data_IF_208678279302
#
_entry.id   IF_208678279302
#
_cell.length_a   1.000
_cell.length_b   1.000
_cell.length_c   1.000
_cell.angle_alpha   90.00
_cell.angle_beta   90.00
_cell.angle_gamma   90.00
#
_symmetry.space_group_name_H-M   'P 1'
#
loop_
_entity.id
_entity.type
_entity.pdbx_description
1 polymer ?
#
# COMPACT_ATOMS: atom_id res chain seq x y z
N UNK A 1 -18.80 17.41 -33.50
CA UNK A 1 -17.97 16.74 -34.44
C UNK A 1 -16.22 16.92 -34.24
N UNK A 2 -15.28 16.45 -34.28
CA UNK A 2 -14.20 16.72 -34.38
C UNK A 2 -13.52 16.83 -35.42
N UNK A 3 -12.27 17.50 -35.55
CA UNK A 3 -11.43 17.80 -36.88
C UNK A 3 -10.47 16.90 -37.27
N UNK A 4 -10.47 15.81 -35.97
CA UNK A 4 -9.02 15.03 -35.93
C UNK A 4 -9.19 13.88 -37.10
N UNK A 5 -8.17 14.13 -37.99
CA UNK A 5 -8.07 13.13 -39.19
C UNK A 5 -7.00 12.06 -38.65
N UNK A 6 -7.48 11.10 -38.17
CA UNK A 6 -7.05 9.52 -37.12
C UNK A 6 -5.68 9.25 -38.23
N UNK A 7 -6.32 9.62 -39.94
CA UNK A 7 -4.86 8.97 -40.72
C UNK A 7 -4.02 9.67 -41.52
N UNK A 8 -4.08 10.96 -40.66
CA UNK A 8 -2.38 11.78 -40.91
C UNK A 8 -1.70 11.41 -40.61
N UNK A 9 -0.51 11.41 -40.98
CA UNK A 9 0.82 11.55 -40.96
C UNK A 9 1.36 12.47 -39.67
N UNK A 10 0.68 13.13 -39.43
CA UNK A 10 0.62 14.08 -38.05
C UNK A 10 0.54 13.12 -36.86
N UNK A 11 -0.56 12.55 -36.67
CA UNK A 11 -1.72 11.71 -35.82
C UNK A 11 -0.56 10.61 -35.49
N UNK A 12 -0.36 9.68 -36.64
CA UNK A 12 -0.16 8.63 -36.54
C UNK A 12 1.77 8.81 -36.06
N UNK A 13 2.10 10.03 -36.28
CA UNK A 13 3.39 10.41 -35.73
C UNK A 13 3.29 10.39 -34.16
N UNK A 14 2.27 11.34 -33.06
CA UNK A 14 2.11 11.44 -32.52
C UNK A 14 2.11 9.90 -31.39
N UNK A 15 0.91 9.32 -32.13
CA UNK A 15 0.51 7.90 -31.49
C UNK A 15 2.12 6.80 -31.50
N UNK A 16 2.61 7.33 -32.25
CA UNK A 16 3.98 6.73 -32.00
C UNK A 16 4.84 6.61 -30.83
N UNK A 17 5.01 8.13 -30.77
CA UNK A 17 5.79 8.92 -29.50
C UNK A 17 5.25 8.55 -28.60
N UNK A 18 3.82 8.64 -28.55
CA UNK A 18 2.93 8.42 -27.06
C UNK A 18 3.12 6.75 -26.56
N UNK A 19 2.81 5.84 -27.46
CA UNK A 19 2.83 4.39 -27.21
C UNK A 19 4.79 4.36 -26.98
N UNK A 20 5.81 4.85 -27.47
CA UNK A 20 6.72 4.48 -26.97
C UNK A 20 7.07 4.87 -25.56
N UNK A 21 6.34 5.80 -25.04
CA UNK A 21 6.33 6.74 -23.92
C UNK A 21 5.22 5.20 -22.62
N UNK A 22 4.40 5.34 -23.04
CA UNK A 22 3.60 4.13 -22.56
C UNK A 22 4.22 2.99 -22.28
N UNK A 23 4.76 2.23 -23.64
CA UNK A 23 6.08 1.37 -23.00
C UNK A 23 7.03 1.53 -21.79
N UNK A 24 7.44 2.68 -21.64
CA UNK A 24 8.34 2.77 -20.37
C UNK A 24 7.60 2.85 -19.08
N UNK A 25 6.26 3.03 -19.27
CA UNK A 25 5.54 2.99 -18.00
C UNK A 25 5.40 1.42 -17.63
N UNK A 26 5.08 0.98 -18.76
CA UNK A 26 4.71 -0.77 -18.30
C UNK A 26 6.01 -1.15 -18.27
N UNK A 27 6.93 -1.26 -18.69
CA UNK A 27 8.39 -1.73 -18.35
C UNK A 27 8.63 -1.46 -16.57
N UNK A 28 8.38 -0.03 -15.99
CA UNK A 28 8.79 0.49 -14.51
C UNK A 28 6.87 -0.21 -13.90
N UNK A 29 6.33 -0.69 -14.35
CA UNK A 29 5.67 -1.39 -13.18
C UNK A 29 5.82 -2.67 -13.47
N UNK A 30 6.27 -3.47 -14.43
CA UNK A 30 6.47 -4.92 -14.71
C UNK A 30 7.83 -4.92 -13.53
N UNK A 31 8.38 -4.14 -13.14
CA UNK A 31 9.70 -3.96 -12.53
C UNK A 31 9.19 -3.83 -10.79
N UNK A 32 8.12 -3.15 -10.61
CA UNK A 32 7.11 -2.88 -9.25
C UNK A 32 6.73 -4.22 -9.13
N UNK A 33 6.00 -4.82 -9.97
CA UNK A 33 5.80 -5.93 -9.73
C UNK A 33 6.43 -7.22 -8.85
N UNK A 34 7.85 -7.20 -9.68
CA UNK A 34 8.88 -7.78 -8.76
C UNK A 34 9.24 -7.91 -7.68
N UNK A 35 8.93 -6.09 -6.80
CA UNK A 35 9.46 -6.03 -5.82
C UNK A 35 10.59 -6.25 -5.66
N UNK A 36 11.46 -6.74 -4.70
CA UNK A 36 12.67 -6.96 -3.89
C UNK A 36 13.72 -7.99 -4.85
N UNK A 37 12.96 -8.00 -6.30
CA UNK A 37 13.23 -9.49 -7.09
C UNK A 37 12.95 -10.52 -6.92
N UNK A 38 13.47 -11.64 -7.25
CA UNK A 38 13.14 -13.44 -7.86
C UNK A 38 13.72 -13.65 -6.61
N UNK A 39 15.03 -13.35 -6.13
CA UNK A 39 16.00 -13.57 -4.93
C UNK A 39 14.87 -13.43 -3.97
N UNK A 40 14.11 -12.71 -3.98
CA UNK A 40 13.73 -12.43 -2.33
C UNK A 40 12.33 -13.21 -2.10
N UNK A 41 11.66 -13.42 -3.50
CA UNK A 41 10.22 -14.24 -3.38
C UNK A 41 10.62 -15.90 -3.20
N UNK A 42 11.82 -16.08 -3.75
CA UNK A 42 11.93 -17.83 -3.70
C UNK A 42 12.43 -18.15 -2.13
N UNK A 43 13.02 -16.81 -1.09
CA UNK A 43 13.27 -16.76 0.40
C UNK A 43 11.97 -16.40 0.69
N UNK A 44 11.03 -15.90 0.29
CA UNK A 44 9.38 -15.78 1.01
C UNK A 44 8.80 -17.47 0.78
N UNK A 45 8.87 -17.98 -0.50
CA UNK A 45 8.45 -19.85 -0.53
C UNK A 45 8.92 -20.12 -0.09
N UNK A 46 10.12 -20.73 0.12
CA UNK A 46 11.03 -21.23 1.49
C UNK A 46 10.60 -21.21 2.73
N UNK A 47 10.23 -20.31 3.39
CA UNK A 47 9.50 -20.36 4.53
C UNK A 47 7.94 -20.48 3.99
N UNK A 48 7.37 -20.49 3.66
CA UNK A 48 6.14 -21.46 3.29
C UNK A 48 5.12 -19.62 3.23
N UNK A 49 5.47 -18.49 2.57
CA UNK A 49 5.26 -17.37 2.55
C UNK A 49 4.54 -16.76 1.45
N UNK A 50 3.68 -15.95 1.15
CA UNK A 50 3.24 -15.65 -0.04
C UNK A 50 4.11 -14.24 -0.51
N UNK A 51 3.85 -14.11 -1.44
CA UNK A 51 4.07 -12.75 -1.88
C UNK A 51 2.84 -11.63 -1.57
N UNK A 52 3.35 -10.43 -1.34
CA UNK A 52 2.48 -9.43 -1.18
C UNK A 52 1.39 -9.59 -2.05
N UNK A 53 1.30 -9.41 -2.85
CA UNK A 53 0.58 -9.63 -4.48
C UNK A 53 -0.29 -10.91 -4.76
N UNK A 54 0.18 -12.24 -4.15
CA UNK A 54 -0.76 -13.10 -3.51
C UNK A 54 -1.53 -12.92 -3.11
N UNK A 55 -0.88 -12.14 -1.96
CA UNK A 55 -1.56 -12.39 -0.34
C UNK A 55 -3.09 -11.43 -0.92
N UNK A 56 -2.93 -9.98 -1.80
CA UNK A 56 -4.26 -9.09 -2.27
C UNK A 56 -4.64 -10.10 -3.16
N UNK A 57 -4.35 -10.50 -4.24
CA UNK A 57 -5.19 -11.31 -5.07
C UNK A 57 -6.58 -12.69 -4.44
N UNK A 58 -5.49 -13.20 -3.59
CA UNK A 58 -6.61 -14.34 -2.57
C UNK A 58 -7.23 -13.42 -1.57
N UNK A 59 -7.32 -12.33 -1.22
CA UNK A 59 -8.07 -11.35 -0.20
C UNK A 59 -9.01 -11.18 -1.15
N UNK A 60 -8.82 -10.66 -2.22
CA UNK A 60 -10.24 -9.92 -3.08
C UNK A 60 -11.16 -10.79 -3.34
N UNK A 61 -12.06 -10.56 -4.09
CA UNK A 61 -13.34 -11.50 -4.63
C UNK A 61 -12.67 -11.56 -6.31
N UNK A 62 -13.30 -13.03 -6.63
CA UNK A 62 -12.77 -13.93 -7.80
C UNK A 62 -13.22 -12.27 -8.67
N UNK A 63 -12.68 -12.50 -9.81
CA UNK A 63 -13.06 -11.60 -11.15
C UNK A 63 -13.54 -9.96 -11.12
N UNK A 64 -13.13 -9.57 -9.60
CA UNK A 64 -12.91 -8.33 -9.90
C UNK A 64 -11.72 -6.80 -9.66
N UNK A 65 -11.70 -5.99 -10.14
CA UNK A 65 -10.87 -5.16 -10.68
C UNK A 65 -10.29 -4.89 -9.06
N UNK A 66 -8.64 -4.71 -9.02
CA UNK A 66 -7.59 -3.56 -8.00
C UNK A 66 -7.27 -2.40 -8.59
N UNK A 67 -7.65 -1.59 -7.96
CA UNK A 67 -7.19 -0.35 -8.50
C UNK A 67 -6.14 -0.14 -7.30
N UNK A 68 -4.38 -0.25 -8.25
CA UNK A 68 -3.40 0.04 -7.36
C UNK A 68 -3.30 1.85 -7.69
N UNK A 69 -2.75 1.98 -6.11
CA UNK A 69 -2.55 3.56 -5.99
C UNK A 69 -1.22 3.64 -6.28
N UNK A 70 -0.88 4.44 -6.49
CA UNK A 70 1.01 5.20 -6.17
C UNK A 70 2.15 4.12 -6.73
N UNK A 71 1.51 3.29 -7.84
CA UNK A 71 2.40 2.08 -8.29
C UNK A 71 3.78 2.50 -8.31
N UNK A 72 4.34 3.70 -8.58
CA UNK A 72 4.98 4.47 -9.75
C UNK A 72 5.83 5.56 -8.42
N UNK A 73 5.25 5.24 -7.13
CA UNK A 73 6.04 6.12 -6.31
C UNK A 73 7.42 5.58 -5.60
N UNK A 74 7.92 7.07 -5.26
CA UNK A 74 9.71 7.24 -5.20
C UNK A 74 10.03 6.90 -6.76
N UNK A 75 9.62 6.85 -7.80
CA UNK A 75 10.41 6.92 -9.20
C UNK A 75 10.84 8.01 -9.38
N UNK A 76 12.29 8.48 -9.40
CA UNK A 76 13.59 9.18 -9.56
C UNK A 76 14.12 9.40 -8.45
N UNK A 77 13.98 8.99 -7.37
CA UNK A 77 14.38 9.00 -6.29
C UNK A 77 15.72 7.78 -5.75
N UNK A 78 16.19 7.87 -4.90
CA UNK A 78 17.23 7.25 -4.38
C UNK A 78 16.66 5.61 -3.50
N UNK A 79 15.30 5.63 -3.65
CA UNK A 79 14.50 4.45 -3.00
C UNK A 79 13.61 3.87 -4.22
N UNK A 80 13.58 2.52 -3.78
CA UNK A 80 12.95 1.20 -4.84
C UNK A 80 11.47 1.98 -5.37
N UNK A 81 11.73 1.80 -6.65
CA UNK A 81 9.94 2.25 -7.31
C UNK A 81 9.15 1.13 -6.96
N UNK A 82 8.51 1.99 -6.53
CA UNK A 82 6.60 1.07 -5.65
C UNK A 82 6.37 1.63 -4.66
N UNK A 83 8.02 2.01 -3.91
CA UNK A 83 7.97 2.71 -2.19
C UNK A 83 7.71 1.47 -1.24
N UNK A 84 8.19 0.14 -1.77
CA UNK A 84 8.30 -1.03 -0.81
C UNK A 84 6.62 -1.38 -0.25
N UNK A 85 5.68 -1.19 -0.61
CA UNK A 85 4.23 -1.21 -0.29
C UNK A 85 3.21 -1.33 -1.28
N UNK A 86 2.49 -2.33 -1.55
CA UNK A 86 1.26 -2.01 -2.21
C UNK A 86 -0.09 -1.68 -1.58
N UNK A 87 -0.48 -0.78 -2.50
CA UNK A 87 -1.79 0.13 -1.94
C UNK A 87 -2.66 -0.07 -2.92
N UNK A 88 -4.17 -0.06 -2.85
CA UNK A 88 -5.30 -0.07 -3.64
C UNK A 88 -6.50 -0.05 -3.34
N UNK A 89 -7.57 0.21 -3.84
CA UNK A 89 -9.25 0.16 -3.44
C UNK A 89 -9.33 -1.35 -4.33
N UNK A 90 -10.09 -2.52 -3.41
CA UNK A 90 -10.73 -3.67 -4.03
C UNK A 90 -12.05 -4.31 -3.29
N UNK A 91 -12.67 -5.15 -4.27
CA UNK A 91 -13.42 -5.95 -3.56
C UNK A 91 -13.27 -7.09 -2.38
N UNK A 92 -13.75 -6.84 -1.47
CA UNK A 92 -13.76 -8.51 -0.37
C UNK A 92 -15.46 -8.73 0.08
N UNK A 93 -15.28 -9.89 0.16
CA UNK A 93 -16.94 -10.10 0.56
C UNK A 93 -18.07 -9.18 -0.13
N UNK A 94 -17.91 -8.66 -0.86
CA UNK A 94 -18.63 -7.44 -1.88
C UNK A 94 -18.64 -6.16 -1.36
N UNK A 95 -17.86 -5.87 -0.59
CA UNK A 95 -17.72 -4.74 0.03
C UNK A 95 -16.42 -4.11 -0.40
N UNK A 96 -16.66 -2.66 -0.69
CA UNK A 96 -15.26 -1.89 -1.41
C UNK A 96 -14.27 -1.71 -0.30
N UNK A 97 -13.25 -2.20 -0.07
CA UNK A 97 -12.31 -2.05 1.02
C UNK A 97 -10.58 -0.78 0.07
N UNK A 98 -9.84 -0.01 1.32
CA UNK A 98 -8.77 0.48 0.95
C UNK A 98 -7.73 -0.88 1.32
N UNK A 99 -6.75 -1.11 0.63
CA UNK A 99 -5.91 -2.13 1.39
C UNK A 99 -4.64 -1.34 1.20
N UNK A 100 -3.72 -1.63 2.20
CA UNK A 100 -2.49 -1.43 2.52
C UNK A 100 -1.40 -2.53 2.50
N UNK A 101 -0.41 -2.61 1.95
CA UNK A 101 0.03 -4.06 2.35
C UNK A 101 1.65 -3.33 2.20
N UNK A 102 2.65 -3.74 3.57
CA UNK A 102 3.99 -4.04 3.45
C UNK A 102 4.37 -5.02 2.39
N UNK A 103 5.68 -4.25 1.79
CA UNK A 103 6.30 -5.15 1.16
C UNK A 103 7.18 -6.08 1.46
N UNK A 104 7.47 -7.34 1.78
CA UNK A 104 8.87 -7.59 2.77
C UNK A 104 10.39 -7.62 1.43
N UNK A 105 9.94 -8.19 0.67
CA UNK A 105 10.80 -8.12 -0.21
C UNK A 105 11.51 -7.00 -0.62
N UNK A 106 11.11 -5.89 -0.40
CA UNK A 106 11.46 -4.92 -0.27
C UNK A 106 12.17 -4.34 1.07
N UNK A 107 13.65 -3.58 1.57
CA UNK A 107 13.76 -3.38 2.45
C UNK A 107 13.23 -4.25 4.32
N UNK A 108 12.57 -5.43 3.51
CA UNK A 108 12.08 -6.33 4.99
C UNK A 108 10.82 -5.30 5.24
N UNK A 109 10.00 -4.65 4.41
CA UNK A 109 8.82 -3.76 4.62
C UNK A 109 9.01 -2.88 5.48
N UNK A 110 10.17 -2.44 5.79
CA UNK A 110 10.75 -1.05 6.45
C UNK A 110 10.06 0.29 5.51
N UNK A 111 9.51 1.26 6.83
CA UNK A 111 8.82 2.44 6.40
C UNK A 111 9.77 3.49 5.68
N UNK A 112 9.49 3.89 5.11
CA UNK A 112 10.72 4.93 4.29
C UNK A 112 9.51 6.21 4.07
N UNK A 113 10.27 7.29 3.49
CA UNK A 113 9.16 9.08 3.48
C UNK A 113 8.30 8.76 2.45
N UNK A 114 8.74 7.24 1.18
CA UNK A 114 7.19 7.06 -0.16
C UNK A 114 6.41 6.33 0.28
N UNK A 115 7.12 4.97 1.59
CA UNK A 115 5.74 4.27 1.65
C UNK A 115 5.13 4.50 2.63
N UNK A 116 5.28 5.40 3.38
CA UNK A 116 4.63 6.57 4.37
C UNK A 116 3.65 7.68 4.23
N UNK A 117 4.15 8.56 2.90
CA UNK A 117 3.08 8.88 2.02
C UNK A 117 2.38 8.12 1.25
N UNK A 118 2.60 6.86 0.65
CA UNK A 118 1.37 5.88 0.16
C UNK A 118 0.09 5.51 1.22
N UNK A 119 0.76 5.09 2.70
CA UNK A 119 0.37 4.67 3.84
C UNK A 119 -0.79 5.57 3.87
N UNK A 120 -0.33 7.02 4.44
CA UNK A 120 -1.18 8.40 4.64
C UNK A 120 -2.27 8.47 3.55
N UNK A 121 -1.81 8.17 2.00
CA UNK A 121 -2.92 8.62 1.11
C UNK A 121 -3.84 7.36 0.88
N UNK A 122 -3.99 6.43 0.98
CA UNK A 122 -4.73 5.44 1.44
C UNK A 122 -5.29 4.97 2.65
N UNK A 123 -4.82 5.69 3.66
CA UNK A 123 -5.71 6.36 4.82
C UNK A 123 -7.15 7.25 4.79
N UNK A 124 -6.17 8.29 3.74
CA UNK A 124 -7.13 9.36 3.57
C UNK A 124 -7.77 8.74 2.68
N UNK A 125 -7.84 7.98 1.34
CA UNK A 125 -8.75 7.52 0.23
C UNK A 125 -10.07 6.73 1.12
N UNK A 126 -9.86 5.74 1.96
CA UNK A 126 -10.76 5.50 2.79
C UNK A 126 -11.58 6.73 3.95
N UNK A 127 -10.84 7.72 4.51
CA UNK A 127 -11.45 8.47 5.28
C UNK A 127 -12.60 9.38 4.28
N UNK A 128 -12.01 9.63 3.27
CA UNK A 128 -13.16 10.71 1.93
C UNK A 128 -14.09 9.54 1.54
N UNK A 129 -13.88 8.53 1.20
CA UNK A 129 -14.92 7.58 0.35
C UNK A 129 -15.80 6.94 1.82
N UNK A 130 -15.59 7.18 2.86
CA UNK A 130 -15.84 6.17 4.19
C UNK A 130 -15.77 4.96 3.42
N UNK A 131 -15.05 4.22 3.46
CA UNK A 131 -14.95 2.57 3.11
C UNK A 131 -13.54 1.97 4.09
N UNK A 132 -13.98 0.85 4.38
CA UNK A 132 -13.23 0.28 5.21
C UNK A 132 -11.65 0.08 5.09
N UNK A 133 -10.89 0.00 6.21
CA UNK A 133 -9.23 0.24 5.71
C UNK A 133 -8.52 -1.49 6.14
N UNK A 134 -7.84 -2.00 5.12
CA UNK A 134 -7.39 -3.61 5.65
C UNK A 134 -5.77 -3.18 5.63
N UNK A 135 -5.19 -3.47 6.58
CA UNK A 135 -3.67 -3.37 6.21
C UNK A 135 -2.67 -4.81 6.43
N UNK A 136 -2.23 -5.42 5.44
CA UNK A 136 -1.59 -6.66 5.26
C UNK A 136 0.16 -5.97 6.09
N UNK A 137 0.26 -6.40 7.08
CA UNK A 137 1.45 -5.83 8.28
C UNK A 137 2.91 -6.75 8.27
N UNK A 138 3.84 -6.39 7.73
CA UNK A 138 4.90 -7.54 7.84
C UNK A 138 5.87 -6.19 7.46
N UNK A 139 6.72 -5.45 8.83
CA UNK A 139 7.56 -4.51 8.69
C UNK A 139 8.40 -4.71 9.73
N UNK A 140 9.94 -4.38 9.10
CA UNK A 140 10.90 -3.92 9.78
C UNK A 140 11.16 -2.52 11.08
N UNK A 141 9.99 -1.92 10.76
CA UNK A 141 9.83 -0.62 11.37
C UNK A 141 10.49 0.34 10.85
N UNK A 142 10.33 1.65 11.08
CA UNK A 142 11.32 2.76 10.29
C UNK A 142 12.65 2.08 9.67
N UNK A 143 12.79 3.14 8.58
CA UNK A 143 14.26 2.32 8.06
C UNK A 143 15.44 3.62 8.14
N UNK A 144 16.47 3.24 9.85
CA UNK A 144 17.11 4.09 9.51
C UNK A 144 18.30 4.01 9.11
N UNK A 145 18.63 3.73 7.98
CA UNK A 145 19.35 3.86 6.99
C UNK A 145 19.45 5.32 6.33
N UNK A 146 18.53 6.10 6.66
CA UNK A 146 18.11 7.51 5.84
C UNK A 146 19.48 8.36 6.12
N UNK A 147 20.66 7.80 6.77
CA UNK A 147 22.18 9.05 6.35
C UNK A 147 23.11 7.85 5.47
N UNK A 148 23.06 7.26 5.19
CA UNK A 148 23.83 6.21 4.95
C UNK A 148 24.20 6.17 3.12
N UNK A 149 23.62 6.91 2.09
CA UNK A 149 23.77 6.59 1.05
C UNK A 149 25.06 7.33 0.64
N UNK A 150 25.87 6.28 -0.61
CA UNK A 150 27.21 6.88 -1.03
C UNK A 150 27.06 7.75 -1.72
N UNK A 151 26.24 8.56 -2.23
CA UNK A 151 26.11 9.84 -3.36
C UNK A 151 26.29 11.12 -2.86
N UNK A 152 28.12 11.46 -3.24
CA UNK A 152 28.49 13.12 -3.63
C UNK A 152 27.15 13.60 -3.97
N UNK A 153 26.57 14.69 -2.95
CA UNK A 153 25.46 15.71 -3.65
C UNK A 153 23.60 15.29 -3.14
N UNK A 154 23.80 14.65 -2.79
CA UNK A 154 22.32 14.04 -1.79
C UNK A 154 22.29 15.17 -1.12
N UNK A 155 21.06 16.14 -1.27
CA UNK A 155 20.13 16.94 -0.28
C UNK A 155 19.57 16.26 0.79
N UNK A 156 20.22 14.88 1.43
CA UNK A 156 19.86 14.28 2.42
C UNK A 156 19.64 14.82 4.19
N UNK A 157 20.36 15.98 3.59
CA UNK A 157 20.16 16.97 5.41
C UNK A 157 19.08 17.32 5.47
N UNK A 158 17.69 17.26 4.08
CA UNK A 158 16.70 18.13 4.63
C UNK A 158 15.60 17.53 4.91
N UNK A 159 15.29 15.94 4.89
CA UNK A 159 14.51 14.89 4.84
C UNK A 159 14.25 15.19 6.38
N UNK A 160 15.98 14.79 7.10
CA UNK A 160 15.83 14.53 8.18
C UNK A 160 15.13 15.51 9.28
N UNK A 161 14.95 16.90 8.94
CA UNK A 161 14.21 18.15 9.85
C UNK A 161 13.04 17.53 10.46
N UNK A 162 12.83 18.29 11.34
CA UNK A 162 11.56 18.04 12.19
C UNK A 162 9.89 17.95 11.26
N UNK A 163 10.04 18.76 10.45
CA UNK A 163 9.24 18.61 9.25
C UNK A 163 8.65 17.00 8.95
N UNK A 164 9.61 16.25 8.56
CA UNK A 164 9.64 14.63 8.56
C UNK A 164 8.98 13.86 9.83
N UNK A 165 9.64 14.24 10.75
CA UNK A 165 9.10 14.05 11.95
C UNK A 165 8.11 13.97 12.53
N UNK A 166 7.09 15.15 12.11
CA UNK A 166 6.10 16.20 12.43
C UNK A 166 5.30 14.87 10.86
N UNK A 167 5.56 14.65 9.98
CA UNK A 167 5.02 14.01 8.99
C UNK A 167 5.08 12.46 9.07
N UNK A 168 5.70 12.27 9.51
CA UNK A 168 5.62 10.62 10.48
C UNK A 168 4.89 10.32 11.06
N UNK A 169 4.65 11.03 12.03
CA UNK A 169 3.71 11.43 13.73
C UNK A 169 2.10 11.35 12.98
N UNK A 170 2.15 11.76 12.00
CA UNK A 170 0.71 12.06 11.11
C UNK A 170 0.20 10.52 10.72
N UNK A 171 0.78 9.60 10.52
CA UNK A 171 -0.06 8.23 10.38
C UNK A 171 -0.38 7.31 11.70
N UNK A 172 -0.55 7.85 12.78
CA UNK A 172 -0.66 7.42 14.00
C UNK A 172 -1.78 8.43 14.13
N UNK A 173 -2.23 10.12 13.91
CA UNK A 173 -3.23 10.96 13.48
C UNK A 173 -4.29 10.24 12.87
N UNK A 174 -3.96 9.98 11.37
CA UNK A 174 -5.09 9.20 10.97
C UNK A 174 -5.34 8.03 10.94
N UNK A 175 -4.56 7.06 11.66
CA UNK A 175 -5.56 6.21 12.09
C UNK A 175 -6.61 5.94 13.08
N UNK A 176 -6.26 6.99 14.07
CA UNK A 176 -7.30 7.23 15.26
C UNK A 176 -8.43 8.47 14.68
N UNK A 177 -8.04 9.36 13.64
CA UNK A 177 -9.42 9.89 13.06
C UNK A 177 -10.52 8.84 11.70
N UNK A 178 -10.02 7.67 11.59
CA UNK A 178 -10.57 6.39 10.83
C UNK A 178 -11.08 6.17 12.08
N UNK A 179 -11.12 5.51 13.02
CA UNK A 179 -11.22 5.02 14.34
C UNK A 179 -12.93 6.22 15.17
N UNK A 180 -12.52 7.39 15.06
CA UNK A 180 -13.05 8.35 15.60
C UNK A 180 -14.85 8.52 14.33
N UNK A 181 -14.52 8.43 13.15
CA UNK A 181 -15.29 8.47 12.19
C UNK A 181 -16.12 7.00 12.07
N UNK A 182 -15.74 5.84 12.85
CA UNK A 182 -15.77 4.62 13.36
C UNK A 182 -16.24 3.94 11.35
N UNK A 183 -15.11 4.16 11.01
CA UNK A 183 -14.61 3.33 9.64
C UNK A 183 -13.44 2.07 10.25
N UNK A 184 -14.16 1.02 10.07
CA UNK A 184 -12.96 0.10 10.87
C UNK A 184 -12.03 -0.30 10.32
N UNK A 185 -10.99 -0.63 10.59
CA UNK A 185 -9.65 -0.68 10.61
C UNK A 185 -9.07 -2.40 10.58
N UNK A 186 -8.89 -2.84 10.03
CA UNK A 186 -8.39 -4.61 10.24
C UNK A 186 -7.14 -4.48 9.66
N UNK A 187 -5.99 -5.16 10.71
CA UNK A 187 -4.83 -5.42 10.35
C UNK A 187 -4.73 -7.17 10.30
N UNK A 188 -4.06 -7.51 9.32
CA UNK A 188 -3.80 -9.01 9.41
C UNK A 188 -2.01 -9.02 9.17
N UNK A 189 -1.57 -9.54 10.48
CA UNK A 189 -0.06 -9.68 10.46
C UNK A 189 0.55 -10.70 10.00
N UNK A 190 0.92 -10.66 8.76
CA UNK A 190 1.84 -11.93 8.09
C UNK A 190 3.65 -12.29 8.17
N UNK A 191 4.08 -11.41 9.58
CA UNK A 191 5.09 -11.09 10.20
C UNK A 191 5.43 -10.24 11.18
N UNK A 192 6.92 -10.08 11.47
CA UNK A 192 7.39 -9.10 12.14
C UNK A 192 6.68 -7.84 11.94
N UNK A 193 6.17 -6.74 13.04
CA UNK A 193 5.83 -5.64 12.64
C UNK A 193 6.51 -5.10 13.93
N UNK A 194 7.66 -4.28 13.93
CA UNK A 194 8.18 -3.73 15.07
C UNK A 194 8.00 -1.80 15.06
N UNK A 195 8.70 -1.39 16.07
CA UNK A 195 8.59 -0.34 16.51
C UNK A 195 7.31 0.70 15.89
N UNK A 196 7.74 1.36 14.99
CA UNK A 196 6.43 2.49 14.46
C UNK A 196 5.40 1.48 13.87
N UNK A 197 5.88 0.22 12.90
CA UNK A 197 5.22 -0.81 12.65
C UNK A 197 3.76 -1.67 13.32
N UNK A 198 4.26 -1.77 14.54
CA UNK A 198 3.39 -2.55 15.75
C UNK A 198 2.36 -1.57 16.31
N UNK A 199 1.92 -0.47 15.86
CA UNK A 199 1.08 0.85 15.60
C UNK A 199 0.22 0.41 15.13
N UNK A 200 0.56 -0.28 13.85
CA UNK A 200 -0.64 -0.48 12.95
C UNK A 200 -1.56 -1.50 13.19
N UNK A 201 -1.06 -3.19 13.90
CA UNK A 201 -2.14 -3.59 14.82
C UNK A 201 -2.85 -2.91 15.74
N UNK A 202 -1.74 -2.19 16.72
CA UNK A 202 -1.90 -1.82 18.32
C UNK A 202 -3.19 -1.45 17.86
N UNK A 203 -3.43 -0.47 16.71
CA UNK A 203 -4.57 0.94 16.90
C UNK A 203 -5.62 0.56 15.97
N UNK A 204 -5.62 -0.96 15.42
CA UNK A 204 -6.82 -1.28 14.85
C UNK A 204 -7.92 -2.02 15.45
N UNK A 205 -9.09 -1.99 14.38
CA UNK A 205 -10.12 -2.18 15.50
C UNK A 205 -10.33 -4.28 15.07
N UNK A 206 -10.01 -4.35 14.39
CA UNK A 206 -9.80 -6.29 14.30
C UNK A 206 -8.61 -6.29 13.67
N UNK A 207 -7.74 -7.23 14.36
CA UNK A 207 -6.41 -7.72 14.45
C UNK A 207 -6.36 -9.09 14.41
N UNK A 208 -5.80 -10.20 13.69
CA UNK A 208 -5.96 -11.13 12.66
C UNK A 208 -4.20 -11.53 12.55
N UNK A 209 -3.72 -12.40 13.54
CA UNK A 209 -2.17 -12.85 13.73
C UNK A 209 -2.43 -13.84 13.46
N UNK A 210 -1.06 -15.10 12.65
CA UNK A 210 -1.12 -16.12 12.20
C UNK A 210 0.20 -16.95 13.21
N UNK A 211 -0.17 -18.25 13.73
CA UNK A 211 0.72 -18.84 14.73
C UNK A 211 2.10 -18.86 13.99
N UNK A 212 2.62 -18.66 15.21
CA UNK A 212 4.42 -18.72 14.82
C UNK A 212 4.74 -17.95 13.77
N UNK A 213 3.95 -17.24 13.49
CA UNK A 213 4.68 -16.39 12.37
C UNK A 213 4.50 -14.54 12.49
N UNK A 214 3.53 -14.26 13.08
CA UNK A 214 3.23 -13.21 13.76
C UNK A 214 4.05 -12.52 14.27
N UNK A 215 4.78 -11.08 14.54
CA UNK A 215 5.44 -11.08 15.86
C UNK A 215 5.03 -9.40 15.65
N UNK A 216 4.73 -8.91 16.62
CA UNK A 216 4.03 -7.17 17.19
C UNK A 216 5.01 -7.32 18.49
N UNK A 217 5.97 -6.16 18.58
CA UNK A 217 6.47 -5.60 19.66
C UNK A 217 7.20 -4.40 19.37
N UNK A 218 7.08 -3.52 20.05
CA UNK A 218 8.13 -2.17 20.05
C UNK A 218 9.58 -1.84 20.39
N UNK A 219 9.81 -3.30 20.95
CA UNK A 219 11.48 -3.46 20.76
C UNK A 219 11.61 -5.20 21.10
N UNK A 220 12.64 -5.75 19.71
CA UNK A 220 12.82 -7.04 19.93
C UNK A 220 13.69 -7.65 21.13
N UNK A 221 13.81 -8.79 20.84
CA UNK A 221 14.62 -9.36 22.46
C UNK A 221 15.94 -9.00 22.50
N UNK A 222 16.49 -7.86 21.54
CA UNK A 222 17.54 -8.02 21.68
C UNK A 222 18.18 -6.47 22.21
N UNK A 223 17.01 -5.32 22.16
CA UNK A 223 16.64 -4.06 22.55
C UNK A 223 16.47 -4.81 23.68
N UNK A 224 15.67 -5.38 23.97
CA UNK A 224 14.98 -5.32 25.42
C UNK A 224 16.36 -6.24 26.21
N UNK A 225 17.09 -7.21 25.71
CA UNK A 225 18.39 -7.39 26.19
C UNK A 225 19.30 -6.46 26.83
N UNK A 226 19.60 -5.19 25.58
CA UNK A 226 20.00 -4.12 26.18
C UNK A 226 19.89 -2.87 26.57
N UNK A 227 18.56 -3.10 26.88
CA UNK A 227 17.82 -1.95 28.05
C UNK A 227 17.32 -2.27 29.24
N UNK A 228 16.99 -3.39 29.71
CA UNK A 228 16.96 -4.18 30.93
C UNK A 228 17.52 -5.05 31.49
N UNK A 229 18.71 -5.97 30.41
CA UNK A 229 19.22 -7.55 30.76
C UNK A 229 18.52 -8.82 30.62
N UNK A 230 17.26 -8.46 30.46
CA UNK A 230 16.23 -9.82 30.48
C UNK A 230 16.41 -10.67 29.05
N UNK A 231 16.90 -11.62 28.67
CA UNK A 231 16.77 -12.75 28.01
C UNK A 231 15.26 -12.95 27.11
N UNK A 232 15.15 -12.74 26.15
CA UNK A 232 13.61 -13.07 26.00
C UNK A 232 13.51 -13.64 24.59
N UNK A 233 12.70 -14.59 24.18
CA UNK A 233 12.66 -14.77 22.38
C UNK A 233 11.54 -14.25 21.99
N UNK A 234 11.70 -14.05 20.43
CA UNK A 234 10.78 -13.66 19.83
C UNK A 234 8.65 -14.06 20.14
N UNK A 235 8.65 -14.97 20.51
CA UNK A 235 7.01 -15.69 20.36
C UNK A 235 6.86 -15.40 22.17
N UNK A 236 7.46 -15.23 22.94
CA UNK A 236 6.95 -14.98 24.44
C UNK A 236 7.43 -13.55 24.61
N UNK A 237 7.98 -12.55 23.50
CA UNK A 237 7.86 -11.31 23.64
C UNK A 237 6.67 -10.47 23.29
N UNK A 238 6.86 -10.90 21.21
CA UNK A 238 5.38 -10.57 21.03
C UNK A 238 4.65 -11.78 19.66
N UNK A 239 4.89 -12.73 20.04
CA UNK A 239 4.52 -13.55 19.15
C UNK A 239 2.99 -13.93 19.09
N UNK A 240 2.11 -14.27 18.04
CA UNK A 240 0.86 -14.26 18.11
C UNK A 240 -0.01 -15.17 19.00
N UNK A 241 0.49 -16.29 19.48
CA UNK A 241 -0.09 -16.78 20.69
C UNK A 241 0.19 -15.91 22.10
N UNK A 242 0.90 -15.37 22.11
CA UNK A 242 1.13 -14.38 23.27
C UNK A 242 0.53 -13.02 23.19
N UNK A 243 0.02 -12.97 21.72
CA UNK A 243 -0.81 -11.73 22.15
C UNK A 243 -2.42 -12.06 21.66
N UNK A 244 -2.44 -13.29 21.50
CA UNK A 244 -4.07 -13.99 21.95
C UNK A 244 -4.77 -14.37 22.71
N UNK A 245 -3.70 -15.13 23.78
CA UNK A 245 -3.90 -15.37 25.35
C UNK A 245 -3.38 -14.43 25.88
N UNK A 246 -2.67 -13.60 26.27
CA UNK A 246 -2.15 -13.00 27.44
C UNK A 246 -2.18 -11.51 27.45
N UNK A 247 -1.80 -11.11 26.22
CA UNK A 247 -2.37 -9.15 26.36
C UNK A 247 -3.28 -8.45 25.64
N UNK A 248 -4.31 -9.99 24.98
CA UNK A 248 -5.67 -9.25 23.93
C UNK A 248 -5.25 -9.03 23.10
N UNK A 249 -5.01 -8.51 22.22
CA UNK A 249 -4.06 -7.69 21.13
C UNK A 249 -4.66 -8.75 19.79
N UNK A 250 -4.55 -9.59 19.89
CA UNK A 250 -5.23 -10.65 18.68
C UNK A 250 -6.29 -10.85 19.05
N UNK A 251 -7.53 -10.83 18.10
CA UNK A 251 -8.95 -11.19 17.68
C UNK A 251 -9.00 -12.15 17.71
N UNK A 252 -8.10 -12.90 16.91
CA UNK A 252 -7.80 -13.95 16.32
C UNK A 252 -6.46 -14.40 15.90
N UNK A 253 -6.49 -15.66 16.08
CA UNK A 253 -5.16 -16.53 15.21
C UNK A 253 -5.20 -17.44 14.54
N UNK A 254 -4.67 -17.13 13.63
CA UNK A 254 -4.62 -18.28 12.47
C UNK A 254 -4.02 -18.82 12.61
N UNK A 255 -4.39 -20.59 11.83
CA UNK A 255 -3.18 -21.43 11.46
C UNK A 255 -2.39 -20.98 10.50
N UNK A 256 -2.51 -20.38 8.80
CA UNK A 256 -1.74 -20.01 8.50
C UNK A 256 -1.76 -18.52 7.66
N UNK A 257 -1.21 -18.14 6.79
CA UNK A 257 -1.93 -17.39 5.58
C UNK A 257 -2.96 -17.16 4.96
N UNK A 258 -3.37 -18.39 4.45
CA UNK A 258 -4.88 -18.60 3.72
C UNK A 258 -5.60 -18.80 4.76
N UNK A 259 -5.49 -19.10 6.26
CA UNK A 259 -6.78 -19.15 6.98
C UNK A 259 -6.82 -17.37 7.69
N UNK A 260 -5.43 -16.47 7.82
CA UNK A 260 -5.40 -15.36 8.24
C UNK A 260 -6.71 -14.48 7.20
N UNK A 261 -6.14 -14.78 5.35
CA UNK A 261 -7.22 -14.49 4.99
C UNK A 261 -8.61 -14.84 4.78
N UNK A 262 -8.55 -15.53 4.87
CA UNK A 262 -10.17 -16.38 5.27
C UNK A 262 -10.79 -15.77 6.16
N UNK A 263 -10.29 -15.58 7.56
CA UNK A 263 -11.01 -14.48 8.56
C UNK A 263 -11.03 -13.28 8.22
N UNK A 264 -10.27 -12.79 7.27
CA UNK A 264 -10.23 -11.48 7.38
C UNK A 264 -11.35 -10.94 6.58
N UNK A 265 -11.72 -12.22 5.43
CA UNK A 265 -12.86 -11.84 4.09
C UNK A 265 -13.86 -11.70 5.28
N UNK A 266 -14.09 -12.98 6.51
CA UNK A 266 -15.53 -13.13 7.02
C UNK A 266 -15.32 -12.07 8.12
N UNK A 267 -14.53 -11.26 8.75
CA UNK A 267 -14.46 -9.60 9.60
C UNK A 267 -14.86 -8.87 8.24
N UNK A 268 -14.38 -9.05 6.76
CA UNK A 268 -15.25 -7.93 6.20
C UNK A 268 -16.81 -7.97 6.03
N UNK A 269 -17.01 -8.80 5.84
CA UNK A 269 -18.15 -9.62 5.27
C UNK A 269 -19.29 -9.90 6.46
N UNK A 270 -18.92 -9.47 7.83
CA UNK A 270 -19.78 -9.65 9.09
C UNK A 270 -19.99 -7.65 9.17
N UNK A 271 -18.83 -7.01 8.85
CA UNK A 271 -19.23 -5.61 9.18
C UNK A 271 -20.61 -4.97 8.41
N UNK A 272 -21.09 -5.81 7.31
CA UNK A 272 -22.32 -5.27 6.86
C UNK A 272 -22.17 -4.07 5.99
N UNK A 273 -20.88 -3.52 5.74
CA UNK A 273 -20.85 -2.09 5.45
C UNK A 273 -20.88 -1.69 4.43
N UNK A 274 -21.95 -0.14 4.47
CA UNK A 274 -22.73 0.09 3.36
C UNK A 274 -21.89 1.10 2.77
N UNK A 275 -21.20 1.59 1.48
CA UNK A 275 -20.73 3.05 0.98
C UNK A 275 -22.20 4.07 1.27
N UNK A 276 -21.91 4.83 1.87
CA UNK A 276 -22.30 6.45 2.05
C UNK A 276 -22.52 6.84 0.37
N UNK A 277 -23.65 7.58 0.15
CA UNK A 277 -23.69 7.77 -0.90
C UNK A 277 -24.90 7.70 -2.02
N UNK A 278 -24.83 8.07 -2.97
CA UNK A 278 -26.21 7.89 -4.17
C UNK A 278 -25.90 6.93 -4.98
N UNK A 279 -25.98 6.14 -5.51
CA UNK A 279 -25.72 5.20 -7.22
C UNK A 279 -26.31 6.79 -7.97
N UNK A 280 -25.44 5.66 -9.29
CA UNK A 280 -25.75 7.03 -9.99
C UNK A 280 -26.89 6.32 -10.87
N UNK A 281 -27.45 8.02 -11.06
CA UNK A 281 -28.85 7.49 -11.77
C UNK A 281 -28.97 7.47 -12.80
N UNK A 282 -28.23 7.69 -13.85
CA UNK A 282 -28.12 7.13 -14.85
C UNK A 282 -27.08 6.27 -15.33
N UNK A 283 -27.37 5.49 -16.65
CA UNK A 283 -26.29 4.89 -16.83
C UNK A 283 -25.57 5.84 -17.97
N UNK A 284 -24.26 5.18 -17.65
CA UNK A 284 -23.48 6.26 -18.77
C UNK A 284 -23.40 5.95 -20.45
N UNK A 285 -23.24 6.50 -21.06
CA UNK A 285 -23.56 5.99 -22.50
C UNK A 285 -22.06 5.94 -22.58
N UNK A 286 -22.27 4.86 -23.81
CA UNK A 286 -20.67 4.14 -24.53
C UNK A 286 -20.53 5.80 -25.05
N UNK A 287 -18.71 5.84 -25.01
CA UNK A 287 -18.04 6.72 -25.86
C UNK A 287 -17.95 6.32 -27.41
N UNK A 288 -18.73 7.25 -28.13
CA UNK A 288 -18.71 7.22 -29.42
C UNK A 288 -17.51 7.23 -30.57
N UNK A 289 -16.16 7.43 -29.83
CA UNK A 289 -14.67 7.57 -30.58
C UNK A 289 -14.26 6.49 -29.40
N UNK A 290 -13.33 5.70 -30.21
CA UNK A 290 -12.18 4.85 -30.08
C UNK A 290 -11.38 5.24 -28.96
N UNK A 291 -10.89 5.06 -27.66
CA UNK A 291 -10.07 5.49 -26.70
C UNK A 291 -8.49 5.59 -27.28
N UNK A 292 -8.72 4.76 -28.16
CA UNK A 292 -6.68 4.52 -28.62
C UNK A 292 -6.52 6.02 -29.58
N UNK A 293 -7.96 6.76 -30.24
CA UNK A 293 -7.67 8.08 -30.53
C UNK A 293 -6.93 9.05 -29.90
N UNK A 294 -7.21 8.96 -28.57
CA UNK A 294 -6.41 10.05 -28.04
C UNK A 294 -5.32 9.82 -27.68
N UNK A 295 -4.55 8.91 -28.06
CA UNK A 295 -2.81 8.38 -28.58
C UNK A 295 -2.46 9.53 -29.34
N UNK A 296 -3.04 10.04 -30.48
CA UNK A 296 -2.75 10.59 -31.12
C UNK A 296 -2.79 11.82 -31.38
N UNK A 297 -3.63 12.33 -30.63
CA UNK A 297 -4.39 13.75 -30.36
C UNK A 297 -3.22 14.89 -30.32
N UNK A 298 -2.22 14.83 -29.61
CA UNK A 298 -1.12 15.77 -29.01
C UNK A 298 0.25 15.21 -29.24
N UNK A 299 1.42 16.13 -29.42
CA UNK A 299 2.91 15.25 -29.31
C UNK A 299 3.17 15.54 -28.08
N UNK A 300 3.98 14.35 -27.83
CA UNK A 300 4.66 14.17 -26.38
C UNK A 300 5.06 15.24 -25.83
N UNK A 301 5.57 16.26 -26.47
CA UNK A 301 6.75 17.48 -26.21
C UNK A 301 5.53 18.00 -25.52
N UNK A 302 4.54 18.51 -25.98
CA UNK A 302 2.98 19.06 -25.67
C UNK A 302 2.85 18.39 -24.22
N UNK A 303 3.52 18.57 -22.62
CA UNK A 303 3.06 17.92 -21.64
C UNK A 303 2.17 18.35 -20.84
N UNK A 304 2.21 19.72 -21.36
CA UNK A 304 1.31 20.90 -20.25
C UNK A 304 -0.16 21.14 -21.46
N UNK A 305 -0.74 21.00 -21.35
CA UNK A 305 -2.14 21.18 -21.18
C UNK A 305 -2.29 22.67 -20.45
N UNK A 306 -2.18 23.70 -20.63
CA UNK A 306 -2.70 24.84 -19.74
C UNK A 306 -4.12 25.02 -20.57
N UNK A 307 -4.67 24.66 -19.22
CA UNK A 307 -6.43 25.14 -19.62
C UNK A 307 -6.43 26.44 -19.20
N UNK A 308 -7.17 26.84 -20.36
CA UNK A 308 -7.01 28.55 -19.99
C UNK A 308 -7.88 28.97 -18.60
N UNK A 309 -7.11 29.51 -17.84
CA UNK A 309 -7.50 30.06 -16.81
C UNK A 309 -8.62 31.54 -16.82
N UNK A 310 -9.35 31.12 -17.69
CA UNK A 310 -10.43 32.39 -17.64
C UNK A 310 -12.05 31.79 -17.32
N UNK A 311 -12.09 31.33 -15.90
CA UNK A 311 -13.13 31.18 -15.39
C UNK A 311 -13.08 31.50 -14.02
N UNK A 312 -12.96 32.72 -13.71
CA UNK A 312 -13.39 34.01 -13.03
C UNK A 312 -15.13 33.99 -13.26
N UNK A 313 -15.57 32.95 -12.44
CA UNK A 313 -17.12 33.27 -12.15
C UNK A 313 -17.50 33.44 -10.70
#
# INVERSE_FOLDING_TARGET
ETNIDTNSDEFNQYKKSMLEKLDGIEDLLDYVELGGGMHHHERLAARGKMSVRDRIANFLDPDTPFLEISSLAAYASDYPVGGGAVAGIGIVAGTEVVIFANDPTVLAGAMHAYSGKKWTRAMEISRVNKIPYVQFVESAGGDLRMGGGKGKGSSRGTILGAGHFAESGRTFYDVTELSKLRIPTISIVFGSSTAGGAYQPGMSDYNIFIKKQSKVFLGGPPLVKMATGEESDDETLGGGQMHAEVSGLADYLAEDEMDALRIGREVVSHLNWRKEGKEPKLRPDEPTLDVEDLLGLVAVSYTHLTLPTTMWV
#
